data_IF_570452187427
#
_entry.id   IF_570452187427
#
_cell.length_a   1.000
_cell.length_b   1.000
_cell.length_c   1.000
_cell.angle_alpha   90.00
_cell.angle_beta   90.00
_cell.angle_gamma   90.00
#
_symmetry.space_group_name_H-M   'P 1'
#
loop_
_entity.id
_entity.type
_entity.pdbx_description
1 polymer ?
#
# COMPACT_ATOMS: atom_id res chain seq x y z
N UNK A 1 5.97 -9.92 -20.57
CA UNK A 1 7.19 -8.83 -20.22
C UNK A 1 6.27 -7.28 -19.57
N UNK A 2 4.92 -7.59 -19.39
CA UNK A 2 4.35 -6.67 -18.63
C UNK A 2 3.87 -7.19 -17.35
N UNK A 3 4.19 -8.14 -17.20
CA UNK A 3 3.33 -8.95 -15.63
C UNK A 3 4.94 -8.61 -14.84
N UNK A 4 6.40 -9.25 -15.49
CA UNK A 4 6.96 -8.76 -14.80
C UNK A 4 7.65 -7.22 -14.20
N UNK A 5 7.31 -5.87 -15.44
CA UNK A 5 7.07 -5.42 -14.87
C UNK A 5 6.30 -4.55 -13.46
N UNK A 6 5.19 -4.79 -13.53
CA UNK A 6 4.27 -4.93 -12.38
C UNK A 6 4.96 -5.55 -11.03
N UNK A 7 5.44 -6.91 -11.51
CA UNK A 7 6.04 -6.46 -10.16
C UNK A 7 7.56 -6.51 -9.45
N UNK A 8 8.50 -5.58 -10.72
CA UNK A 8 9.52 -5.14 -10.57
C UNK A 8 9.28 -3.75 -9.62
N UNK A 9 8.01 -2.90 -10.26
CA UNK A 9 7.70 -2.16 -10.05
C UNK A 9 7.52 -2.13 -8.21
N UNK A 10 6.12 -3.12 -8.09
CA UNK A 10 5.86 -3.29 -6.76
C UNK A 10 6.83 -3.96 -5.25
N UNK A 11 7.74 -5.17 -5.96
CA UNK A 11 8.70 -5.42 -5.00
C UNK A 11 9.78 -4.18 -4.76
N UNK A 12 10.43 -4.05 -6.46
CA UNK A 12 11.64 -3.24 -6.03
C UNK A 12 11.05 -1.23 -5.23
N UNK A 13 10.19 -1.01 -5.86
CA UNK A 13 9.48 0.18 -5.38
C UNK A 13 9.08 -0.01 -3.84
N UNK A 14 8.38 -0.70 -3.74
CA UNK A 14 8.13 -0.67 -2.26
C UNK A 14 8.75 -1.80 -0.79
N UNK A 15 9.23 -2.30 -1.09
CA UNK A 15 10.97 -2.88 -0.50
C UNK A 15 11.74 -1.69 -0.04
N UNK A 16 12.38 -0.66 -1.70
CA UNK A 16 13.02 0.31 -1.27
C UNK A 16 12.71 1.03 -0.77
N UNK A 17 11.08 1.22 -0.62
CA UNK A 17 10.55 2.38 0.12
C UNK A 17 10.67 2.44 1.87
N UNK A 18 10.56 1.25 1.94
CA UNK A 18 10.61 0.64 3.43
C UNK A 18 11.92 1.17 3.89
N UNK A 19 12.70 0.50 3.17
CA UNK A 19 14.38 1.24 3.33
C UNK A 19 14.67 2.14 3.05
N UNK A 20 14.01 3.08 2.70
CA UNK A 20 14.39 4.83 2.59
C UNK A 20 13.59 5.80 3.45
N UNK A 21 12.55 4.92 3.93
CA UNK A 21 11.65 5.47 4.91
C UNK A 21 12.57 5.28 6.44
N UNK A 22 13.22 3.82 6.92
CA UNK A 22 14.01 3.61 7.64
C UNK A 22 15.16 4.67 8.20
N UNK A 23 15.60 5.45 7.07
CA UNK A 23 16.81 5.75 6.86
C UNK A 23 16.34 7.44 7.45
N UNK A 24 15.42 7.79 6.96
CA UNK A 24 15.25 9.35 7.15
C UNK A 24 13.96 9.02 8.83
N UNK A 25 13.54 8.19 9.13
CA UNK A 25 12.91 8.41 10.49
C UNK A 25 14.29 7.71 11.46
N UNK A 26 15.24 7.45 11.31
CA UNK A 26 16.34 7.26 11.72
C UNK A 26 16.83 8.92 12.37
N UNK A 27 17.17 9.37 11.34
CA UNK A 27 17.87 10.79 11.41
C UNK A 27 16.88 12.26 12.11
N UNK A 28 15.39 11.52 11.66
CA UNK A 28 14.27 12.76 11.80
C UNK A 28 12.88 12.20 12.51
N UNK A 29 12.93 11.61 13.72
CA UNK A 29 12.13 10.54 13.85
C UNK A 29 10.43 11.00 13.78
N UNK A 30 10.34 12.29 13.55
CA UNK A 30 9.08 13.13 13.73
C UNK A 30 8.60 13.71 12.38
N UNK A 31 9.19 13.15 11.11
CA UNK A 31 8.80 13.27 9.88
C UNK A 31 7.78 13.05 8.95
N UNK A 32 7.05 12.07 9.18
CA UNK A 32 5.96 11.59 9.10
C UNK A 32 4.96 11.97 8.45
N UNK A 33 4.53 12.99 8.62
CA UNK A 33 3.26 13.55 8.19
C UNK A 33 4.15 14.46 6.79
N UNK A 34 5.23 15.01 6.69
CA UNK A 34 5.70 15.55 5.75
C UNK A 34 6.17 14.55 4.35
N UNK A 35 6.82 13.49 4.79
CA UNK A 35 7.46 12.28 4.23
C UNK A 35 5.76 11.96 3.41
N UNK A 36 4.60 11.46 4.05
CA UNK A 36 3.34 11.17 3.52
C UNK A 36 3.26 12.63 2.42
N UNK A 37 2.79 13.86 2.63
CA UNK A 37 2.60 14.88 1.68
C UNK A 37 3.61 15.03 0.86
N UNK A 38 4.91 14.69 0.65
CA UNK A 38 5.77 14.48 -0.40
C UNK A 38 5.93 13.90 -1.32
N UNK A 39 5.16 12.36 -0.55
CA UNK A 39 5.00 11.26 -1.36
C UNK A 39 3.68 11.62 -2.34
N UNK A 40 2.64 12.04 -1.77
CA UNK A 40 1.47 12.87 -2.72
C UNK A 40 1.76 13.94 -3.58
N UNK A 41 2.26 14.59 -3.24
CA UNK A 41 3.08 15.98 -4.12
C UNK A 41 3.85 15.27 -5.33
N UNK A 42 4.81 14.75 -5.28
CA UNK A 42 5.29 14.20 -6.01
C UNK A 42 4.48 12.93 -6.83
N UNK A 43 3.47 12.36 -6.67
CA UNK A 43 2.30 11.52 -7.46
C UNK A 43 1.68 12.46 -8.52
N UNK A 44 1.22 13.44 -7.44
CA UNK A 44 0.26 14.66 -7.98
C UNK A 44 1.02 15.77 -9.39
N UNK A 45 2.14 15.54 -9.12
CA UNK A 45 3.13 16.31 -10.13
C UNK A 45 3.08 15.70 -10.91
N UNK A 46 4.04 14.25 -11.13
CA UNK A 46 4.30 13.39 -12.09
C UNK A 46 2.57 13.31 -12.75
N UNK A 47 1.75 13.21 -12.37
CA UNK A 47 0.27 12.83 -12.98
C UNK A 47 0.07 14.04 -13.77
N UNK A 48 -0.17 15.18 -13.15
CA UNK A 48 -0.31 16.87 -13.42
C UNK A 48 0.47 16.52 -14.96
N UNK A 49 2.02 16.42 -15.46
CA UNK A 49 2.45 16.59 -16.59
C UNK A 49 1.74 15.93 -18.02
N UNK A 50 1.16 14.26 -17.01
CA UNK A 50 0.71 13.72 -18.54
C UNK A 50 -0.71 14.18 -18.81
N UNK A 51 -2.25 14.94 -17.32
CA UNK A 51 -3.19 15.25 -17.57
C UNK A 51 -3.43 16.69 -17.82
N UNK A 52 -2.28 17.75 -18.31
CA UNK A 52 -2.57 18.70 -18.32
C UNK A 52 -3.42 18.96 -19.89
N UNK A 53 -4.18 20.09 -19.85
CA UNK A 53 -4.70 20.19 -21.62
C UNK A 53 -4.80 21.31 -21.14
N UNK A 54 -4.19 22.40 -21.96
CA UNK A 54 -4.59 23.92 -21.85
C UNK A 54 -5.73 24.58 -23.09
N UNK A 55 -6.06 23.56 -24.02
CA UNK A 55 -7.45 23.59 -24.58
C UNK A 55 -8.85 23.04 -23.44
N UNK A 56 -8.59 23.32 -22.29
CA UNK A 56 -9.78 22.73 -21.84
C UNK A 56 -9.86 24.28 -20.65
N UNK A 57 -10.94 24.49 -19.86
CA UNK A 57 -11.31 25.57 -19.31
C UNK A 57 -10.99 25.06 -17.30
N UNK A 58 -10.73 24.19 -17.09
CA UNK A 58 -9.77 24.08 -15.90
C UNK A 58 -8.33 22.96 -16.12
N UNK A 59 -7.88 23.31 -17.65
CA UNK A 59 -6.48 22.51 -17.76
C UNK A 59 -6.37 21.24 -17.64
N UNK A 60 -7.29 20.29 -17.83
CA UNK A 60 -7.22 19.21 -17.33
C UNK A 60 -8.20 18.69 -18.34
N UNK A 61 -7.74 17.27 -19.05
CA UNK A 61 -7.97 16.07 -20.07
C UNK A 61 -9.64 15.64 -18.56
N UNK A 62 -10.49 15.63 -19.67
CA UNK A 62 -11.70 15.02 -19.31
C UNK A 62 -11.60 13.93 -18.90
N UNK A 63 -12.28 13.93 -17.48
CA UNK A 63 -12.16 12.34 -16.73
C UNK A 63 -12.87 10.84 -17.48
N UNK A 64 -12.36 9.73 -17.53
CA UNK A 64 -13.03 9.24 -17.94
C UNK A 64 -14.32 8.15 -17.09
N UNK A 65 -13.69 8.15 -15.50
CA UNK A 65 -14.92 7.46 -14.48
C UNK A 65 -15.63 9.56 -13.89
N UNK A 66 -16.76 9.46 -13.70
CA UNK A 66 -16.83 10.23 -12.88
C UNK A 66 -16.17 10.86 -11.75
N UNK A 67 -16.20 11.75 -11.37
CA UNK A 67 -15.32 12.47 -10.30
C UNK A 67 -15.78 12.08 -8.58
N UNK A 68 -17.28 11.82 -9.13
CA UNK A 68 -17.51 11.03 -7.89
C UNK A 68 -17.03 9.50 -7.21
N UNK A 69 -17.11 9.11 -8.34
CA UNK A 69 -15.66 7.66 -8.24
C UNK A 69 -14.59 7.83 -7.75
N UNK A 70 -14.04 9.09 -7.87
CA UNK A 70 -12.51 9.42 -7.19
C UNK A 70 -12.83 9.92 -5.93
N UNK A 71 -13.75 10.80 -5.97
CA UNK A 71 -13.93 11.64 -4.23
C UNK A 71 -13.81 10.33 -3.26
N UNK A 72 -15.42 9.51 -3.48
CA UNK A 72 -15.13 8.06 -2.42
C UNK A 72 -14.01 7.43 -2.35
N UNK A 73 -13.12 7.04 -3.17
CA UNK A 73 -11.61 6.71 -3.43
C UNK A 73 -10.77 7.48 -2.36
N UNK A 74 -11.16 9.00 -2.43
CA UNK A 74 -10.22 9.48 -1.95
C UNK A 74 -10.44 9.14 -0.13
N UNK A 75 -12.11 10.11 0.08
CA UNK A 75 -12.41 9.76 1.79
C UNK A 75 -12.15 8.43 1.83
N UNK A 76 -12.71 7.26 1.59
CA UNK A 76 -12.08 6.18 1.90
C UNK A 76 -10.62 6.15 2.54
N UNK A 77 -9.83 6.08 1.35
CA UNK A 77 -8.16 5.99 1.46
C UNK A 77 -7.82 6.72 2.76
N UNK A 78 -8.63 8.11 2.88
CA UNK A 78 -8.45 8.97 3.73
C UNK A 78 -8.93 8.36 5.32
N UNK A 79 -9.83 8.05 5.50
CA UNK A 79 -10.57 7.71 6.39
C UNK A 79 -9.54 6.49 7.19
N UNK A 80 -9.89 6.12 6.41
CA UNK A 80 -8.82 3.96 6.60
C UNK A 80 -7.02 4.85 6.95
N UNK A 81 -6.94 5.76 6.23
CA UNK A 81 -5.44 6.03 6.91
C UNK A 81 -5.44 6.75 7.60
N UNK A 82 -6.22 7.61 8.45
CA UNK A 82 -6.52 8.69 9.98
C UNK A 82 -6.65 7.41 11.23
N UNK A 83 -7.57 6.36 10.56
CA UNK A 83 -7.50 5.22 11.54
C UNK A 83 -6.17 4.58 11.68
N UNK A 84 -6.26 4.04 10.61
CA UNK A 84 -4.76 3.34 10.76
C UNK A 84 -3.54 3.88 11.37
N UNK A 85 -3.48 5.27 11.48
CA UNK A 85 -2.75 6.16 12.33
C UNK A 85 -2.87 6.30 13.56
N UNK A 86 -4.57 6.54 13.97
CA UNK A 86 -4.80 6.75 15.32
C UNK A 86 -4.58 5.35 16.22
N UNK A 87 -4.75 4.21 15.22
CA UNK A 87 -4.62 2.90 16.53
C UNK A 87 -3.34 2.96 16.83
N UNK A 88 -2.04 3.12 16.35
CA UNK A 88 -0.70 3.43 17.09
C UNK A 88 -0.60 4.26 18.92
N UNK A 89 -1.63 4.88 18.70
CA UNK A 89 -1.97 5.54 20.00
C UNK A 89 -2.53 5.16 20.86
N UNK A 90 -3.34 4.42 20.62
CA UNK A 90 -3.86 2.87 21.50
C UNK A 90 -3.38 1.86 21.91
N UNK A 91 -1.79 2.30 21.53
CA UNK A 91 -0.89 0.91 21.80
C UNK A 91 -0.85 -0.66 21.58
N UNK A 92 -1.60 -0.47 20.09
CA UNK A 92 -1.57 -1.36 19.45
C UNK A 92 -0.17 -1.95 18.85
N UNK A 93 0.29 -3.07 19.17
CA UNK A 93 1.79 -3.70 18.39
C UNK A 93 1.40 -4.04 17.20
N UNK A 94 2.96 -3.47 16.54
CA UNK A 94 3.12 -3.52 15.09
C UNK A 94 2.62 -4.40 14.77
N UNK A 95 3.19 -5.91 15.21
CA UNK A 95 2.50 -7.17 14.31
C UNK A 95 1.05 -7.09 14.90
N UNK A 96 0.25 -6.77 15.76
CA UNK A 96 -1.05 -6.76 15.29
C UNK A 96 -1.98 -5.91 14.25
N UNK A 97 -0.80 -5.07 14.31
CA UNK A 97 -1.52 -3.86 13.12
C UNK A 97 -1.28 -5.10 11.86
N UNK A 98 -0.68 -5.67 11.57
CA UNK A 98 -0.02 -6.08 10.64
C UNK A 98 -0.83 -7.49 10.42
N UNK A 99 -1.54 -8.53 10.99
CA UNK A 99 -2.42 -9.77 10.81
C UNK A 99 -3.83 -8.92 11.14
N UNK A 100 -4.50 -8.15 11.40
CA UNK A 100 -5.70 -7.48 10.87
C UNK A 100 -5.57 -7.01 9.53
N UNK A 101 -4.17 -6.33 9.16
CA UNK A 101 -4.69 -5.37 7.63
C UNK A 101 -4.50 -6.74 6.50
N UNK A 102 -3.49 -7.14 7.16
CA UNK A 102 -3.12 -8.56 5.87
C UNK A 102 -4.57 -9.84 5.81
N UNK A 103 -5.15 -9.54 7.32
CA UNK A 103 -7.06 -10.09 7.26
C UNK A 103 -7.94 -9.66 5.79
N UNK A 104 -7.17 -7.98 5.56
CA UNK A 104 -8.16 -8.19 4.34
C UNK A 104 -8.62 -8.59 3.05
N UNK A 105 -7.89 -9.74 2.73
CA UNK A 105 -7.83 -10.36 1.73
C UNK A 105 -9.50 -11.56 1.76
N UNK A 106 -9.68 -11.97 3.32
CA UNK A 106 -10.24 -12.77 3.66
C UNK A 106 -11.85 -12.18 3.85
N UNK A 107 -11.66 -10.60 4.17
CA UNK A 107 -12.85 -9.84 3.72
C UNK A 107 -13.31 -9.38 2.62
N UNK A 108 -12.27 -9.35 1.70
CA UNK A 108 -12.53 -8.84 0.22
C UNK A 108 -13.28 -10.09 -0.04
N UNK A 109 -12.85 -11.39 0.05
CA UNK A 109 -13.25 -12.46 -0.45
C UNK A 109 -14.71 -13.07 -0.20
N UNK A 110 -14.99 -12.51 1.27
CA UNK A 110 -16.85 -12.60 2.05
C UNK A 110 -17.54 -11.19 1.61
N UNK A 111 -16.73 -9.97 1.18
CA UNK A 111 -17.84 -9.13 0.70
C UNK A 111 -17.62 -9.22 -1.07
N UNK A 112 -16.86 -9.83 -1.36
CA UNK A 112 -17.15 -10.17 -2.92
C UNK A 112 -18.31 -11.38 -3.20
N UNK A 113 -18.47 -12.33 -2.30
CA UNK A 113 -19.55 -12.80 -2.32
C UNK A 113 -20.94 -12.58 -2.38
N UNK A 114 -20.77 -11.60 -1.06
CA UNK A 114 -21.89 -11.05 -1.47
C UNK A 114 -22.40 -9.83 -2.27
N UNK A 115 -21.26 -9.52 -3.05
CA UNK A 115 -21.74 -8.64 -3.91
C UNK A 115 -21.91 -9.95 -5.53
N UNK A 116 -21.93 -11.01 -5.32
CA UNK A 116 -22.17 -11.85 -6.20
C UNK A 116 -21.03 -12.91 -6.74
N UNK A 117 -19.99 -12.42 -6.80
CA UNK A 117 -18.78 -13.27 -6.80
C UNK A 117 -18.74 -14.50 -6.53
N UNK A 118 -18.43 -15.25 -7.47
CA UNK A 118 -17.99 -17.02 -7.19
C UNK A 118 -16.71 -17.34 -7.28
N UNK A 119 -15.97 -17.93 -5.86
CA UNK A 119 -14.55 -18.37 -6.04
C UNK A 119 -14.55 -19.67 -5.73
N UNK A 120 -13.71 -20.04 -6.16
CA UNK A 120 -13.12 -21.67 -6.53
C UNK A 120 -13.02 -21.96 -4.75
N UNK A 121 -13.26 -24.10 -4.59
CA UNK A 121 -12.69 -24.12 -3.82
C UNK A 121 -11.12 -23.96 -3.21
N UNK A 122 -10.53 -23.91 -3.66
CA UNK A 122 -8.86 -23.87 -4.35
C UNK A 122 -8.76 -22.25 -3.85
N UNK A 123 -9.20 -21.71 -4.41
CA UNK A 123 -8.75 -19.81 -4.08
C UNK A 123 -9.34 -19.76 -2.48
N UNK A 124 -10.78 -20.39 -1.67
CA UNK A 124 -10.56 -20.40 -0.47
C UNK A 124 -9.46 -20.69 0.26
N UNK A 125 -9.23 -22.31 0.00
CA UNK A 125 -8.29 -22.68 0.49
C UNK A 125 -7.10 -21.82 0.79
N UNK A 126 -6.69 -21.59 -0.36
CA UNK A 126 -5.68 -20.47 -0.75
C UNK A 126 -5.49 -19.20 0.21
N UNK A 127 -6.56 -18.83 0.42
CA UNK A 127 -6.40 -17.57 1.50
C UNK A 127 -6.86 -18.27 2.85
N UNK A 128 -7.07 -19.30 3.57
CA UNK A 128 -7.25 -19.81 4.53
C UNK A 128 -5.44 -20.02 4.52
N UNK A 129 -4.87 -20.90 3.90
CA UNK A 129 -3.44 -21.02 4.38
C UNK A 129 -2.58 -19.90 4.21
N UNK A 130 -2.81 -18.82 3.47
CA UNK A 130 -2.40 -17.31 3.97
C UNK A 130 -2.84 -16.80 4.83
N UNK A 131 -3.90 -16.94 5.44
CA UNK A 131 -4.12 -16.35 6.93
C UNK A 131 -3.38 -16.89 7.73
N UNK A 132 -3.34 -18.44 7.51
CA UNK A 132 -2.69 -18.79 8.85
C UNK A 132 -1.25 -18.46 8.45
N UNK A 133 -0.91 -18.57 7.80
CA UNK A 133 0.75 -18.39 7.50
C UNK A 133 1.30 -16.68 7.87
N UNK A 134 0.60 -15.26 7.50
CA UNK A 134 0.22 -14.67 8.02
C UNK A 134 0.54 -14.29 9.89
N UNK A 135 -0.76 -15.20 10.53
CA UNK A 135 -1.11 -15.08 11.96
C UNK A 135 0.20 -15.84 12.44
N UNK A 136 0.83 -16.86 11.88
CA UNK A 136 2.42 -17.81 12.65
C UNK A 136 3.60 -16.97 12.52
N UNK A 137 4.06 -16.19 11.03
CA UNK A 137 4.82 -15.62 11.46
C UNK A 137 4.78 -14.07 12.08
N UNK A 138 3.91 -13.66 12.08
CA UNK A 138 3.69 -12.37 12.71
C UNK A 138 3.41 -12.30 14.35
N UNK A 139 3.07 -13.27 14.66
CA UNK A 139 3.15 -13.58 16.63
C UNK A 139 4.64 -14.03 16.55
N UNK A 140 5.32 -14.61 16.21
CA UNK A 140 6.83 -15.00 16.61
C UNK A 140 7.79 -13.65 16.76
N UNK A 141 7.17 -12.46 15.90
CA UNK A 141 7.61 -11.29 15.87
C UNK A 141 7.37 -9.82 17.16
N UNK A 142 6.09 -10.64 18.07
CA UNK A 142 5.91 -9.69 18.99
C UNK A 142 6.99 -9.67 20.29
N UNK A 143 7.21 -8.47 20.46
CA UNK A 143 7.90 -8.24 21.39
C UNK A 143 7.93 -8.80 22.65
N UNK A 144 8.66 -9.28 23.35
CA UNK A 144 8.66 -9.69 24.74
C UNK A 144 8.64 -8.27 25.19
N UNK A 145 7.16 -8.87 26.82
CA UNK A 145 6.46 -8.11 26.92
C UNK A 145 7.29 -6.68 28.29
N UNK A 146 8.02 -6.03 27.70
CA UNK A 146 9.23 -5.03 28.48
C UNK A 146 8.61 -3.60 27.55
N UNK A 147 7.49 -3.06 27.14
CA UNK A 147 6.79 -2.06 27.40
C UNK A 147 6.06 -1.56 28.75
N UNK A 148 6.93 -0.58 29.51
CA UNK A 148 6.74 -0.09 30.61
C UNK A 148 4.83 0.62 30.65
N UNK A 149 3.80 0.48 29.70
CA UNK A 149 2.55 1.21 29.41
C UNK A 149 1.68 0.21 29.07
N UNK A 150 1.12 -0.52 29.74
CA UNK A 150 0.08 -1.17 29.84
C UNK A 150 -1.04 -0.66 29.37
N UNK A 151 -1.54 -0.54 28.04
CA UNK A 151 -2.95 0.16 27.38
C UNK A 151 -4.03 -0.05 28.64
N UNK A 152 -5.34 0.63 28.38
CA UNK A 152 -6.11 0.12 29.30
C UNK A 152 -7.29 -0.97 28.95
N UNK A 153 -7.74 -1.85 28.87
CA UNK A 153 -8.93 -2.95 28.46
C UNK A 153 -9.27 -2.12 27.35
N UNK A 154 -9.83 -0.75 27.66
CA UNK A 154 -10.92 -0.34 26.04
C UNK A 154 -10.02 0.25 25.67
N UNK A 155 -8.87 0.95 26.08
CA UNK A 155 -7.89 1.33 24.35
C UNK A 155 -7.38 0.18 23.91
N UNK A 156 -7.05 -1.48 24.51
CA UNK A 156 -7.09 -2.46 23.72
C UNK A 156 -7.93 -2.98 22.54
N UNK A 157 -9.47 -2.84 23.45
CA UNK A 157 -10.20 -3.61 22.85
C UNK A 157 -11.00 -2.36 21.42
N UNK A 158 -10.77 -1.16 21.88
CA UNK A 158 -11.00 0.19 20.94
C UNK A 158 -10.17 0.26 19.75
N UNK A 159 -8.67 -0.03 20.16
CA UNK A 159 -7.95 -0.23 19.13
C UNK A 159 -8.22 -1.45 17.92
N UNK A 160 -8.43 -2.83 18.75
CA UNK A 160 -8.79 -3.95 17.74
C UNK A 160 -10.35 -3.84 16.70
N UNK A 161 -11.59 -2.82 16.97
CA UNK A 161 -12.13 -2.62 16.45
C UNK A 161 -12.34 -1.80 15.33
N UNK A 162 -10.90 -0.53 15.93
CA UNK A 162 -11.00 0.23 14.90
C UNK A 162 -10.24 -0.39 13.88
N UNK A 163 -9.19 -1.43 13.39
CA UNK A 163 -8.51 -1.83 12.94
C UNK A 163 -9.38 -3.02 12.04
N UNK A 164 -10.40 -3.65 12.43
CA UNK A 164 -11.66 -4.81 12.28
C UNK A 164 -12.35 -3.61 10.81
N UNK A 165 -12.57 -2.29 11.44
CA UNK A 165 -13.25 -1.11 10.53
C UNK A 165 -12.18 -1.10 9.56
N UNK A 166 -11.09 -0.57 9.87
CA UNK A 166 -10.01 0.02 9.01
C UNK A 166 -9.70 -1.00 7.50
N UNK A 167 -10.34 -2.67 7.95
CA UNK A 167 -10.02 -3.90 7.11
C UNK A 167 -10.86 -3.53 6.14
N UNK A 168 -12.27 -3.71 6.51
CA UNK A 168 -13.50 -3.68 6.03
C UNK A 168 -13.42 -2.67 5.10
N UNK A 169 -13.17 -1.26 5.83
CA UNK A 169 -12.86 -0.24 4.44
C UNK A 169 -11.99 -0.46 3.26
N UNK A 170 -10.71 -0.78 3.84
CA UNK A 170 -9.57 -0.90 2.75
C UNK A 170 -10.36 -2.09 1.83
N UNK A 171 -10.87 -3.39 2.01
CA UNK A 171 -11.53 -4.16 1.33
C UNK A 171 -12.94 -3.92 0.58
N UNK A 172 -13.38 -3.07 0.85
CA UNK A 172 -14.09 -2.31 -0.02
C UNK A 172 -13.97 -1.75 -1.27
N UNK A 173 -12.65 -0.70 -0.50
CA UNK A 173 -12.34 0.13 -1.03
C UNK A 173 -11.36 -0.40 -2.38
N UNK A 174 -10.72 -1.85 -2.20
CA UNK A 174 -10.41 -2.65 -3.62
C UNK A 174 -11.55 -3.31 -4.28
N UNK A 175 -12.63 -3.62 -3.61
CA UNK A 175 -13.77 -4.06 -4.26
C UNK A 175 -14.32 -2.77 -5.76
N UNK A 176 -14.39 -1.64 -4.84
CA UNK A 176 -14.15 -0.60 -5.35
C UNK A 176 -13.76 0.13 -6.61
N UNK A 177 -12.49 0.25 -6.38
CA UNK A 177 -11.69 0.33 -7.31
C UNK A 177 -11.84 -1.01 -8.93
N UNK A 178 -12.01 -2.20 -8.11
CA UNK A 178 -12.38 -3.32 -9.45
C UNK A 178 -13.61 -3.23 -9.95
N UNK A 179 -14.33 -2.57 -9.33
CA UNK A 179 -15.82 -2.51 -9.99
C UNK A 179 -15.47 -1.07 -11.08
N UNK A 180 -14.61 -0.34 -10.08
CA UNK A 180 -14.55 0.93 -11.24
C UNK A 180 -13.52 0.99 -12.57
N UNK A 181 -12.82 -0.15 -12.30
CA UNK A 181 -11.58 0.01 -13.68
C UNK A 181 -12.61 -1.45 -14.65
N UNK A 182 -13.48 -2.04 -13.97
CA UNK A 182 -14.10 -2.87 -14.57
C UNK A 182 -15.24 -2.42 -16.01
N UNK A 183 -15.84 -1.12 -15.05
CA UNK A 183 -16.96 -0.13 -15.89
C UNK A 183 -16.22 0.63 -16.78
N UNK A 184 -15.71 1.66 -16.50
CA UNK A 184 -14.84 2.51 -16.92
C UNK A 184 -13.18 2.46 -17.75
N UNK A 185 -12.94 1.22 -17.84
CA UNK A 185 -11.90 0.50 -18.18
C UNK A 185 -10.92 0.87 -17.42
N UNK A 186 -9.38 -0.08 -17.23
CA UNK A 186 -8.58 -0.24 -16.63
C UNK A 186 -7.31 1.23 -16.65
N UNK A 187 -8.02 2.29 -16.34
CA UNK A 187 -7.61 3.76 -16.34
C UNK A 187 -6.20 4.06 -15.27
N UNK A 188 -5.74 2.93 -15.17
CA UNK A 188 -4.93 3.25 -13.68
C UNK A 188 -4.36 4.88 -13.22
N UNK A 189 -3.59 5.52 -14.28
CA UNK A 189 -2.87 6.74 -14.71
C UNK A 189 -4.29 7.42 -13.88
N UNK A 190 -5.46 7.83 -14.07
CA UNK A 190 -6.15 8.51 -13.94
C UNK A 190 -6.56 7.96 -12.46
N UNK A 191 -6.54 7.16 -12.13
CA UNK A 191 -7.11 6.64 -10.55
C UNK A 191 -5.94 7.25 -9.74
N UNK A 192 -4.66 6.87 -10.41
CA UNK A 192 -3.65 7.35 -9.56
C UNK A 192 -3.58 8.81 -9.48
N UNK A 193 -3.56 9.47 -10.39
CA UNK A 193 -3.65 11.10 -10.54
C UNK A 193 -4.44 11.70 -9.35
N UNK A 194 -5.66 11.14 -9.90
CA UNK A 194 -7.58 12.28 -8.83
C UNK A 194 -6.82 11.27 -7.53
N UNK A 195 -6.64 10.51 -7.28
CA UNK A 195 -6.52 9.70 -5.95
C UNK A 195 -5.67 10.67 -4.99
N UNK A 196 -4.46 10.81 -5.41
CA UNK A 196 -3.56 11.88 -4.49
C UNK A 196 -3.24 13.21 -4.84
N UNK A 197 -3.56 13.78 -6.17
CA UNK A 197 -4.34 15.27 -6.32
C UNK A 197 -5.44 15.86 -5.63
N UNK A 198 -6.47 15.29 -5.32
CA UNK A 198 -7.61 15.87 -4.67
C UNK A 198 -7.45 15.08 -3.40
N UNK A 199 -6.65 14.46 -2.58
CA UNK A 199 -6.31 14.17 -1.00
C UNK A 199 -5.32 15.20 -1.00
N UNK A 200 -4.67 16.37 -1.74
CA UNK A 200 -3.78 17.56 -1.29
C UNK A 200 -4.37 18.33 -0.26
N UNK A 201 -5.36 18.73 -0.54
CA UNK A 201 -6.13 19.38 0.25
C UNK A 201 -6.44 19.09 1.61
N UNK A 202 -6.88 17.80 1.86
CA UNK A 202 -6.57 17.40 3.14
C UNK A 202 -5.37 17.33 3.94
N UNK A 203 -4.29 17.42 3.71
CA UNK A 203 -3.49 17.69 4.89
C UNK A 203 -3.16 18.90 4.72
N UNK A 204 -4.31 20.17 4.51
CA UNK A 204 -4.19 21.72 4.88
C UNK A 204 -4.26 21.56 6.89
N UNK A 205 -4.75 20.54 7.60
CA UNK A 205 -4.61 20.45 9.10
C UNK A 205 -3.54 20.63 9.78
N UNK A 206 -2.57 19.61 9.00
CA UNK A 206 -1.11 19.19 9.07
C UNK A 206 0.06 20.09 8.50
N UNK A 207 -0.49 21.10 7.92
CA UNK A 207 0.08 22.23 6.61
C UNK A 207 1.30 22.72 8.45
N UNK A 208 0.93 23.48 9.11
CA UNK A 208 1.94 23.71 10.42
C UNK A 208 2.96 22.81 10.91
N UNK A 209 2.77 21.56 10.98
CA UNK A 209 3.48 20.06 11.28
C UNK A 209 4.54 20.01 10.35
N UNK A 210 4.03 19.89 9.18
CA UNK A 210 4.61 19.79 7.80
C UNK A 210 5.51 20.97 7.36
N UNK A 211 5.20 22.15 7.62
CA UNK A 211 6.34 23.25 7.08
C UNK A 211 7.20 23.22 8.45
N UNK A 212 7.27 22.56 9.65
CA UNK A 212 7.91 22.42 10.68
C UNK A 212 8.74 21.64 10.30
N UNK A 213 8.91 20.24 9.76
CA UNK A 213 9.18 19.21 9.86
C UNK A 213 10.49 19.32 8.72
N UNK A 214 9.83 20.26 7.67
CA UNK A 214 10.29 20.36 6.16
C UNK A 214 11.57 20.92 6.39
N UNK A 215 11.17 22.41 7.62
CA UNK A 215 12.71 23.42 7.94
C UNK A 215 13.97 22.05 8.54
N UNK A 216 13.20 21.12 9.28
CA UNK A 216 13.97 20.07 10.04
C UNK A 216 14.91 19.31 9.21
N UNK A 217 14.33 18.87 7.75
CA UNK A 217 14.81 17.78 6.99
C UNK A 217 16.05 19.02 6.14
N UNK A 218 15.53 20.28 5.52
CA UNK A 218 16.28 20.79 5.03
C UNK A 218 17.21 21.41 5.93
N UNK A 219 17.39 21.73 6.75
CA UNK A 219 18.30 21.98 7.70
C UNK A 219 19.21 21.16 8.30
N UNK A 220 18.80 19.92 8.43
CA UNK A 220 19.57 18.64 8.97
C UNK A 220 21.06 18.31 8.22
N UNK A 221 22.17 18.16 9.40
CA UNK A 221 23.45 17.85 8.81
C UNK A 221 23.70 16.36 8.93
N UNK A 222 24.72 15.85 8.08
CA UNK A 222 25.62 16.47 7.14
C UNK A 222 24.92 17.29 5.83
N UNK A 223 25.16 18.43 5.29
CA UNK A 223 24.89 18.77 4.29
C UNK A 223 25.99 18.73 3.24
N UNK A 224 25.94 18.50 1.68
CA UNK A 224 26.16 17.51 0.56
C UNK A 224 26.57 18.90 -0.03
N UNK A 225 27.80 19.21 -0.59
CA UNK A 225 27.69 20.24 -1.57
C UNK A 225 27.77 19.60 -2.59
N UNK A 226 27.05 19.95 -3.80
CA UNK A 226 27.01 19.84 -5.22
C UNK A 226 27.30 21.01 -5.85
N UNK A 227 28.54 21.15 -6.87
CA UNK A 227 28.64 22.24 -7.79
C UNK A 227 28.08 21.93 -9.07
N UNK A 228 27.14 22.48 -9.09
CA UNK A 228 26.50 22.24 -10.94
C UNK A 228 26.57 23.63 -11.26
N UNK A 229 26.57 23.75 -12.51
CA UNK A 229 26.71 24.93 -13.16
C UNK A 229 27.09 26.47 -12.97
N UNK A 230 28.00 26.31 -11.78
CA UNK A 230 28.54 27.46 -10.89
C UNK A 230 27.58 27.64 -9.89
N UNK A 231 26.70 27.12 -9.34
CA UNK A 231 26.11 26.96 -8.37
C UNK A 231 26.63 26.35 -7.29
N UNK A 232 26.54 26.45 -6.11
CA UNK A 232 26.63 25.86 -4.60
C UNK A 232 25.23 25.54 -4.25
N UNK A 233 24.86 24.41 -4.34
CA UNK A 233 23.85 23.83 -3.99
C UNK A 233 24.11 22.96 -2.85
N UNK A 234 23.74 23.44 -1.78
CA UNK A 234 24.09 22.29 -0.32
C UNK A 234 22.58 21.81 -0.04
N UNK A 235 22.52 20.72 0.20
CA UNK A 235 21.27 19.37 0.06
C UNK A 235 21.72 18.59 1.42
N UNK A 236 20.78 18.70 2.02
CA UNK A 236 20.89 18.07 3.36
C UNK A 236 20.82 16.03 2.90
N UNK A 237 21.07 15.61 4.00
CA UNK A 237 21.11 14.07 3.11
C UNK A 237 19.66 13.67 3.64
N UNK A 238 19.22 14.30 5.05
CA UNK A 238 18.27 13.81 5.00
C UNK A 238 16.63 14.30 3.93
N UNK A 239 17.28 15.45 3.14
CA UNK A 239 16.37 15.60 2.04
C UNK A 239 16.39 15.38 0.87
N UNK A 240 17.73 14.37 0.92
CA UNK A 240 17.85 13.26 -0.63
C UNK A 240 17.09 12.02 -0.22
N UNK A 241 17.29 11.53 0.76
CA UNK A 241 16.06 10.44 1.60
C UNK A 241 15.14 11.16 1.43
N UNK A 242 14.27 12.18 1.87
CA UNK A 242 12.96 12.19 1.47
C UNK A 242 12.66 11.96 -0.25
N UNK A 243 13.21 12.73 -0.58
CA UNK A 243 13.37 12.50 -2.42
C UNK A 243 13.49 11.24 -2.87
N UNK A 244 13.66 10.62 -2.73
CA UNK A 244 14.03 8.84 -2.91
C UNK A 244 13.06 8.33 -2.43
N UNK A 245 12.70 8.17 -1.39
CA UNK A 245 11.34 7.72 -0.85
C UNK A 245 10.02 7.99 -1.20
N UNK A 246 9.94 9.44 -1.70
CA UNK A 246 8.95 9.51 -2.76
C UNK A 246 8.88 8.91 -3.74
N UNK A 247 9.96 8.99 -5.05
CA UNK A 247 10.24 8.21 -5.76
C UNK A 247 9.85 6.65 -5.59
N UNK A 248 10.74 6.25 -4.44
CA UNK A 248 10.47 4.46 -4.40
C UNK A 248 9.14 4.15 -4.01
N UNK A 249 7.71 5.28 -3.56
CA UNK A 249 7.03 5.16 -3.57
C UNK A 249 6.20 5.55 -4.86
N UNK A 250 6.31 6.39 -5.35
CA UNK A 250 5.80 6.30 -6.74
C UNK A 250 5.89 5.07 -7.27
N UNK A 251 7.09 4.27 -7.70
CA UNK A 251 7.13 3.45 -8.55
C UNK A 251 6.41 1.97 -7.82
N UNK A 252 5.89 2.08 -6.34
CA UNK A 252 5.02 0.97 -5.33
C UNK A 252 3.79 1.33 -5.71
N UNK A 253 3.47 2.62 -5.59
CA UNK A 253 1.88 2.25 -6.24
C UNK A 253 1.85 2.24 -7.29
N UNK A 254 2.44 3.31 -8.15
CA UNK A 254 1.96 3.00 -9.84
C UNK A 254 1.85 1.18 -10.24
N UNK A 255 3.24 0.29 -9.54
CA UNK A 255 2.60 -1.06 -10.10
C UNK A 255 1.49 -1.68 -9.09
N UNK A 256 1.24 -0.94 -7.88
CA UNK A 256 -0.01 -1.03 -7.25
C UNK A 256 -1.52 -1.40 -8.22
N UNK A 257 -1.69 0.13 -8.56
CA UNK A 257 -2.34 0.42 -9.86
C UNK A 257 -2.55 0.04 -11.24
N UNK A 258 -1.49 -0.43 -11.38
CA UNK A 258 -1.26 -1.23 -12.85
C UNK A 258 -2.08 -2.61 -12.32
N UNK A 259 -1.55 -2.98 -11.33
CA UNK A 259 -2.36 -4.82 -10.89
C UNK A 259 -3.31 -4.58 -10.59
N UNK A 260 -4.41 -2.94 -10.12
CA UNK A 260 -5.67 -3.15 -9.56
C UNK A 260 -6.43 -2.70 -11.18
N UNK A 261 -6.15 -2.33 -11.93
CA UNK A 261 -6.17 -2.20 -13.23
C UNK A 261 -6.44 -3.49 -14.37
N UNK A 262 -5.19 -4.64 -13.46
CA UNK A 262 -5.58 -5.49 -14.62
C UNK A 262 -6.20 -6.83 -13.88
N UNK A 263 -6.40 -6.54 -12.64
CA UNK A 263 -6.55 -7.79 -11.94
C UNK A 263 -7.70 -7.67 -10.69
N UNK A 264 -8.48 -8.84 -9.96
CA UNK A 264 -9.27 -8.15 -8.89
C UNK A 264 -9.02 -8.16 -7.66
N UNK A 265 -9.56 -7.10 -6.86
CA UNK A 265 -8.87 -6.67 -5.82
C UNK A 265 -8.42 -7.97 -4.39
N UNK A 266 -9.29 -9.30 -4.87
CA UNK A 266 -8.43 -10.19 -4.17
C UNK A 266 -6.79 -10.63 -4.32
N UNK A 267 -6.67 -10.46 -5.70
CA UNK A 267 -5.03 -10.85 -5.99
C UNK A 267 -4.65 -9.61 -5.98
N UNK A 268 -4.64 -8.43 -6.13
CA UNK A 268 -4.08 -7.27 -5.30
C UNK A 268 -3.46 -7.44 -3.89
N UNK A 269 -5.05 -7.93 -3.27
CA UNK A 269 -4.78 -8.14 -1.79
C UNK A 269 -3.47 -9.12 -1.63
N UNK A 270 -3.24 -10.27 -1.98
CA UNK A 270 -2.77 -11.44 -1.81
C UNK A 270 -1.15 -10.93 -2.81
N UNK A 271 -0.85 -10.08 -3.57
CA UNK A 271 0.55 -9.86 -3.76
C UNK A 271 0.91 -8.85 -2.97
N UNK A 272 0.11 -8.32 -2.85
CA UNK A 272 0.67 -7.02 -1.15
C UNK A 272 0.64 -7.38 -0.45
N UNK A 273 0.04 -8.40 0.35
CA UNK A 273 0.87 -9.67 1.14
C UNK A 273 1.90 -10.01 1.02
N UNK A 274 2.54 -10.96 -0.29
CA UNK A 274 3.42 -11.71 -0.34
C UNK A 274 4.41 -10.46 -0.58
N UNK A 275 4.13 -9.32 -0.73
CA UNK A 275 4.73 -7.83 -0.52
C UNK A 275 5.60 -7.62 0.83
N UNK A 276 4.57 -7.71 1.70
CA UNK A 276 4.99 -7.33 3.03
C UNK A 276 6.14 -7.94 3.60
N UNK A 277 5.93 -9.63 3.37
CA UNK A 277 6.80 -10.68 3.90
C UNK A 277 7.88 -10.77 2.99
N UNK A 278 7.99 -10.36 1.64
CA UNK A 278 9.40 -10.02 1.23
C UNK A 278 10.42 -8.89 1.75
N UNK A 279 9.32 -7.53 2.20
CA UNK A 279 10.19 -6.79 2.75
C UNK A 279 10.54 -7.14 4.14
N UNK A 280 9.71 -7.89 4.44
CA UNK A 280 10.22 -8.49 6.21
C UNK A 280 11.64 -9.26 5.67
N UNK A 281 11.90 -10.41 5.13
CA UNK A 281 12.91 -11.18 4.96
C UNK A 281 14.03 -10.50 4.66
N UNK A 282 13.93 -9.54 3.54
CA UNK A 282 14.62 -8.66 3.09
C UNK A 282 15.43 -7.79 4.36
N UNK A 283 14.15 -7.06 5.17
CA UNK A 283 15.12 -6.45 6.33
C UNK A 283 15.72 -7.37 7.22
N UNK A 284 15.32 -8.59 7.51
CA UNK A 284 16.09 -9.48 8.59
C UNK A 284 17.41 -9.72 7.87
N UNK A 285 17.44 -10.01 6.63
CA UNK A 285 18.64 -10.35 6.14
C UNK A 285 19.54 -9.30 6.08
N UNK A 286 19.06 -7.86 5.77
CA UNK A 286 20.01 -7.00 5.71
C UNK A 286 20.40 -6.13 7.59
N UNK A 287 19.63 -6.44 8.05
CA UNK A 287 20.19 -5.69 9.46
C UNK A 287 20.00 -7.13 10.34
N UNK A 288 20.65 -8.44 10.34
CA UNK A 288 20.95 -9.56 10.76
C UNK A 288 20.51 -9.94 12.47
N UNK A 289 18.55 -9.61 11.83
CA UNK A 289 17.63 -9.60 13.10
C UNK A 289 17.54 -11.89 12.66
N UNK A 290 17.46 -12.42 14.06
CA UNK A 290 17.05 -13.58 13.71
C UNK A 290 15.30 -14.22 14.03
N UNK A 291 15.41 -15.10 12.50
CA UNK A 291 14.21 -15.58 12.38
C UNK A 291 13.97 -16.73 13.47
N UNK A 292 12.55 -16.61 14.17
CA UNK A 292 12.08 -17.52 14.86
C UNK A 292 11.23 -18.80 13.42
N UNK A 293 11.42 -20.28 14.16
CA UNK A 293 11.09 -21.22 13.17
C UNK A 293 9.52 -20.81 13.05
N UNK A 294 8.80 -20.35 14.02
CA UNK A 294 7.52 -20.17 13.35
C UNK A 294 7.43 -18.89 12.43
N UNK A 295 8.60 -18.28 12.69
CA UNK A 295 8.48 -17.29 11.16
C UNK A 295 8.72 -17.45 9.60
N UNK A 296 9.21 -18.82 10.11
CA UNK A 296 10.08 -19.10 8.47
C UNK A 296 8.59 -20.03 8.49
N UNK A 297 8.06 -20.49 9.02
CA UNK A 297 6.62 -21.78 8.73
C UNK A 297 5.56 -20.55 8.38
N UNK A 298 5.21 -19.70 8.95
CA UNK A 298 4.55 -18.77 8.22
C UNK A 298 4.86 -18.64 7.09
N UNK A 299 5.82 -17.96 6.71
CA UNK A 299 6.77 -17.41 5.60
C UNK A 299 6.25 -18.51 4.52
N UNK A 300 6.85 -19.81 4.27
CA UNK A 300 6.43 -21.03 3.43
C UNK A 300 5.17 -21.11 3.39
N UNK A 301 3.99 -21.23 4.50
CA UNK A 301 2.68 -21.30 4.22
C UNK A 301 2.43 -20.21 3.50
N UNK A 302 2.67 -18.88 3.43
CA UNK A 302 1.90 -17.92 3.17
C UNK A 302 2.30 -17.79 1.24
N UNK A 303 3.65 -18.19 1.11
CA UNK A 303 3.63 -18.50 -0.19
C UNK A 303 3.38 -19.75 -0.98
N UNK A 304 3.06 -20.60 -0.42
CA UNK A 304 2.05 -22.04 -0.21
C UNK A 304 1.05 -21.57 -1.21
N UNK A 305 0.36 -20.55 0.05
CA UNK A 305 -1.16 -19.91 -0.18
C UNK A 305 -1.21 -19.10 -1.57
N UNK A 306 -0.37 -18.10 -1.53
CA UNK A 306 0.05 -17.32 -2.17
C UNK A 306 -0.18 -18.23 -4.14
N UNK A 307 0.85 -19.06 -4.15
CA UNK A 307 1.10 -19.93 -5.40
C UNK A 307 -0.19 -21.10 -5.60
N UNK A 308 -0.75 -21.33 -4.49
CA UNK A 308 -1.93 -22.47 -5.07
C UNK A 308 -3.05 -21.31 -5.53
N UNK A 309 -2.90 -20.13 -5.05
CA UNK A 309 -3.89 -19.12 -5.68
C UNK A 309 -3.60 -18.87 -6.90
N UNK A 310 -2.75 -18.69 -7.17
CA UNK A 310 -1.91 -18.15 -8.58
C UNK A 310 -2.19 -19.51 -9.69
N UNK A 311 -2.37 -20.74 -9.26
CA UNK A 311 -2.56 -21.82 -10.13
C UNK A 311 -3.91 -22.18 -10.39
N UNK A 312 -4.81 -21.99 -9.28
CA UNK A 312 -6.27 -22.01 -9.28
C UNK A 312 -6.69 -20.85 -10.20
N UNK A 313 -6.16 -19.79 -10.58
CA UNK A 313 -6.57 -18.13 -10.95
C UNK A 313 -6.35 -19.03 -12.59
N UNK A 314 -5.14 -19.31 -12.64
CA UNK A 314 -4.84 -19.62 -14.42
C UNK A 314 -5.85 -21.32 -14.80
N UNK A 315 -6.30 -22.08 -14.17
CA UNK A 315 -7.09 -22.84 -14.06
C UNK A 315 -8.33 -22.85 -15.00
N UNK A 316 -8.99 -21.40 -13.37
CA UNK A 316 -10.36 -20.68 -13.79
C UNK A 316 -9.65 -20.18 -14.96
N UNK A 317 -8.81 -19.50 -15.74
CA UNK A 317 -8.93 -18.58 -16.90
C UNK A 317 -9.27 -19.85 -18.28
N UNK A 318 -8.45 -20.60 -18.04
CA UNK A 318 -8.07 -21.35 -18.99
C UNK A 318 -9.72 -22.72 -19.30
N UNK A 319 -10.45 -22.98 -18.01
CA UNK A 319 -11.78 -23.28 -18.18
C UNK A 319 -12.64 -22.51 -18.47
N UNK A 320 -12.68 -21.18 -18.48
CA UNK A 320 -13.48 -20.20 -19.08
C UNK A 320 -12.90 -19.83 -20.21
N UNK A 321 -11.75 -19.91 -21.13
CA UNK A 321 -11.81 -19.88 -22.69
C UNK A 321 -12.57 -21.25 -23.09
N UNK A 322 -12.11 -22.51 -22.91
CA UNK A 322 -12.75 -23.22 -23.19
C UNK A 322 -13.91 -23.12 -23.20
N UNK A 323 -14.95 -22.80 -22.36
CA UNK A 323 -16.16 -22.83 -22.42
C UNK A 323 -16.88 -21.08 -23.39
N UNK A 324 -15.91 -20.49 -23.07
CA UNK A 324 -16.29 -19.54 -24.60
C UNK A 324 -16.10 -20.16 -26.44
N UNK A 325 -15.08 -21.10 -26.22
CA UNK A 325 -14.69 -21.67 -27.37
C UNK A 325 -16.02 -22.70 -28.22
N UNK A 326 -16.53 -23.20 -26.88
CA UNK A 326 -17.70 -23.97 -27.23
C UNK A 326 -18.67 -23.35 -27.59
N UNK A 327 -19.02 -22.18 -26.77
CA UNK A 327 -20.20 -21.04 -27.28
C UNK A 327 -20.15 -20.18 -28.83
N UNK A 328 -18.86 -20.08 -29.25
CA UNK A 328 -18.81 -19.78 -30.73
C UNK A 328 -18.73 -20.92 -31.22
N UNK A 329 -18.98 -22.32 -31.09
CA UNK A 329 -18.93 -23.39 -32.52
C UNK A 329 -20.90 -23.53 -32.04
#
# INVERSE_FOLDING_TARGET
MEWVGIATLIFGGCCSNVFTLEAIVKDIPDSGSLITFVQFLFVSIEGLFHFVDFSQPFFLKPSKAPYSRWTVSVLLFFLVSVINNYVWKLHISVPLHIIFRSGGTVITMLLGVIKGKKYTRGQVLSVAILTVGVILATFSQAPNKDSKQKATTTQFVLGIVLLLVAAILSSFQGLFSEVTYSKYGGNWRESLFYTHFLSLPLFAPLASDIIRQFGSVWGAHPRLHFETLGYDLHVSRAFMWLMLNATTQYLCIRGVNKLSGATSALTVGIVLNVRKFVSLLLSVVLFGNSLSSLTILGTVLLFIGAGLYSFEGRKAAERAKLAKADKDK
#
